data_IF_936245453797
#
_entry.id   IF_936245453797
#
_cell.length_a   1.000
_cell.length_b   1.000
_cell.length_c   1.000
_cell.angle_alpha   90.00
_cell.angle_beta   90.00
_cell.angle_gamma   90.00
#
_symmetry.space_group_name_H-M   'P 1'
#
loop_
_entity.id
_entity.type
_entity.pdbx_description
1 polymer ?
#
# COMPACT_ATOMS: atom_id res chain seq x y z
N UNK A 1 -0.11 15.80 -1.21
CA UNK A 1 0.69 14.50 -0.23
C UNK A 1 1.98 15.58 0.25
N UNK A 2 1.90 15.83 1.36
CA UNK A 2 3.41 16.38 2.30
C UNK A 2 4.89 15.10 1.98
N UNK A 3 5.68 15.13 1.48
CA UNK A 3 7.29 14.67 1.71
C UNK A 3 7.80 14.51 2.49
N UNK A 4 8.67 13.58 2.91
CA UNK A 4 9.13 13.72 4.08
C UNK A 4 10.94 13.18 3.71
N UNK A 5 11.87 13.41 4.70
CA UNK A 5 13.05 12.74 4.33
C UNK A 5 13.07 11.23 5.26
N UNK A 6 14.24 10.73 5.18
CA UNK A 6 14.36 9.40 5.93
C UNK A 6 14.44 9.82 7.00
N UNK A 7 14.94 10.83 7.72
CA UNK A 7 15.18 10.80 9.06
C UNK A 7 14.12 11.46 9.58
N UNK A 8 12.98 12.09 9.00
CA UNK A 8 11.75 12.46 9.32
C UNK A 8 10.87 10.93 9.56
N UNK A 9 11.41 10.42 8.87
CA UNK A 9 10.17 9.06 8.18
C UNK A 9 10.31 8.07 9.57
N UNK A 10 11.81 8.08 10.28
CA UNK A 10 12.35 7.23 11.11
C UNK A 10 11.88 7.58 12.71
N UNK A 11 12.03 9.26 12.41
CA UNK A 11 11.58 10.40 13.86
C UNK A 11 9.93 9.92 14.19
N UNK A 12 8.89 9.61 12.55
CA UNK A 12 7.86 9.74 12.68
C UNK A 12 6.80 8.71 13.35
N UNK A 13 7.87 7.55 12.69
CA UNK A 13 7.28 6.37 12.67
C UNK A 13 7.92 5.32 13.84
N UNK A 14 9.27 5.69 14.18
CA UNK A 14 9.51 5.56 15.92
C UNK A 14 10.20 3.73 15.56
N UNK A 15 10.93 4.00 14.31
CA UNK A 15 11.28 2.68 13.83
C UNK A 15 12.54 2.55 13.74
N UNK A 16 13.69 1.74 13.60
CA UNK A 16 15.26 1.75 13.38
C UNK A 16 15.24 1.96 11.40
N UNK A 17 16.49 1.94 11.26
CA UNK A 17 16.92 1.88 9.99
C UNK A 17 17.07 1.09 8.98
N UNK A 18 16.94 0.03 9.83
CA UNK A 18 17.62 -1.46 8.97
C UNK A 18 15.84 -1.85 8.76
N UNK A 19 14.70 -2.04 9.58
CA UNK A 19 13.54 -1.90 8.97
C UNK A 19 13.32 -1.53 7.63
N UNK A 20 13.11 -0.05 7.78
CA UNK A 20 13.45 0.52 6.52
C UNK A 20 13.86 0.40 5.35
N UNK A 21 15.35 -0.65 5.49
CA UNK A 21 15.76 -1.21 4.19
C UNK A 21 15.69 -2.39 4.25
N UNK A 22 15.03 -3.50 5.10
CA UNK A 22 14.56 -4.59 4.89
C UNK A 22 13.06 -4.22 3.78
N UNK A 23 12.43 -3.24 4.42
CA UNK A 23 11.07 -2.91 3.75
C UNK A 23 11.26 -2.07 2.21
N UNK A 24 12.15 -1.90 1.53
CA UNK A 24 12.54 -1.10 0.47
C UNK A 24 13.17 -2.16 -0.20
N UNK A 25 14.14 -3.24 0.31
CA UNK A 25 14.82 -4.46 -0.24
C UNK A 25 13.60 -5.04 -0.98
N UNK A 26 12.64 -5.62 -0.02
CA UNK A 26 11.32 -6.89 -0.50
C UNK A 26 10.70 -5.83 -1.09
N UNK A 27 10.90 -4.21 -1.14
CA UNK A 27 9.75 -3.71 -2.55
C UNK A 27 8.34 -3.11 -1.58
N UNK A 28 8.15 -3.13 -0.36
CA UNK A 28 7.41 -2.73 0.45
C UNK A 28 7.32 -1.19 0.70
N UNK A 29 7.93 -0.64 0.77
CA UNK A 29 8.25 0.60 0.91
C UNK A 29 9.06 0.98 -0.50
N UNK A 30 8.55 2.32 -1.62
CA UNK A 30 8.96 2.52 -2.84
C UNK A 30 9.26 3.84 -2.65
N UNK A 31 10.23 4.45 -1.90
CA UNK A 31 10.29 5.72 -2.21
C UNK A 31 10.88 6.50 -3.60
N UNK A 32 10.59 7.78 -3.95
CA UNK A 32 10.58 8.79 -5.05
C UNK A 32 11.82 9.00 -4.76
N UNK A 33 12.72 9.59 -5.97
CA UNK A 33 13.76 10.52 -5.89
C UNK A 33 12.97 11.74 -6.70
N UNK A 34 13.67 12.75 -5.62
CA UNK A 34 13.64 14.28 -5.90
C UNK A 34 14.70 14.70 -5.51
N UNK A 35 14.77 15.56 -6.72
CA UNK A 35 16.19 16.71 -6.98
C UNK A 35 17.53 15.43 -6.24
N UNK A 36 17.57 14.57 -6.73
CA UNK A 36 18.70 13.66 -6.44
C UNK A 36 18.83 12.37 -4.87
N UNK A 37 17.43 13.25 -3.88
CA UNK A 37 17.63 12.71 -2.95
C UNK A 37 15.89 11.49 -2.61
N UNK A 38 16.21 10.39 -2.15
CA UNK A 38 14.97 9.92 -1.32
C UNK A 38 13.83 10.48 -0.64
N UNK A 39 12.71 10.74 -1.18
CA UNK A 39 11.49 11.28 -0.76
C UNK A 39 10.68 10.11 -0.54
N UNK A 40 9.55 10.46 1.12
CA UNK A 40 8.80 9.37 1.37
C UNK A 40 7.76 10.20 1.36
N UNK A 41 6.50 9.32 1.11
CA UNK A 41 5.21 10.22 1.38
C UNK A 41 4.26 9.90 2.84
N UNK A 42 2.98 10.35 2.99
CA UNK A 42 2.50 9.86 4.42
C UNK A 42 1.78 8.07 3.99
N UNK A 43 1.79 8.03 2.83
CA UNK A 43 1.39 6.45 2.60
C UNK A 43 2.55 5.75 3.18
N UNK A 44 3.87 6.18 2.42
CA UNK A 44 5.00 5.18 2.98
C UNK A 44 4.82 5.40 4.36
N UNK A 45 4.91 5.99 5.43
CA UNK A 45 4.68 6.28 6.71
C UNK A 45 3.66 5.18 7.15
N UNK A 46 2.68 5.19 7.21
CA UNK A 46 1.39 4.22 7.26
C UNK A 46 1.83 2.69 7.17
N UNK A 47 2.88 2.63 6.01
CA UNK A 47 2.85 1.28 5.56
C UNK A 47 3.97 0.81 6.34
N UNK A 48 5.35 1.89 6.85
CA UNK A 48 6.22 1.70 8.06
C UNK A 48 5.09 0.78 9.27
N UNK A 49 4.52 1.76 9.51
CA UNK A 49 4.14 1.45 10.96
C UNK A 49 3.36 0.80 11.24
N UNK A 50 2.61 -0.25 9.81
CA UNK A 50 1.74 -1.59 9.54
C UNK A 50 3.20 -2.20 9.81
N UNK A 51 3.91 -2.26 9.19
CA UNK A 51 5.31 -3.34 8.96
C UNK A 51 5.54 -3.70 10.38
N UNK A 52 5.76 -2.13 10.93
CA UNK A 52 6.62 -2.68 12.40
C UNK A 52 5.57 -2.98 13.17
N UNK A 53 4.26 -3.11 13.65
CA UNK A 53 3.38 -3.48 14.05
C UNK A 53 3.43 -4.82 13.66
N UNK A 54 3.36 -5.79 12.70
CA UNK A 54 3.49 -7.50 12.06
C UNK A 54 4.92 -8.09 12.72
N UNK A 55 5.95 -6.73 12.78
CA UNK A 55 7.36 -7.27 13.19
C UNK A 55 7.33 -7.90 14.25
N UNK A 56 6.57 -7.35 15.23
CA UNK A 56 5.99 -8.07 16.65
C UNK A 56 6.06 -8.88 16.68
N UNK A 57 5.05 -9.91 15.62
CA UNK A 57 4.80 -11.31 15.68
C UNK A 57 5.59 -11.49 14.99
N UNK A 58 6.45 -11.61 14.74
CA UNK A 58 7.98 -12.10 14.04
C UNK A 58 7.25 -12.40 12.07
N UNK A 59 6.68 -11.42 11.83
CA UNK A 59 6.74 -10.78 10.14
C UNK A 59 7.53 -10.25 9.53
N UNK A 60 7.88 -10.98 9.12
CA UNK A 60 9.00 -9.77 8.13
C UNK A 60 9.51 -9.42 6.83
N UNK A 61 10.18 -8.37 6.79
CA UNK A 61 9.76 -8.01 5.14
C UNK A 61 9.37 -8.97 3.92
N UNK A 62 10.66 -10.29 3.89
CA UNK A 62 10.07 -11.63 2.71
C UNK A 62 8.39 -11.98 2.98
N UNK A 63 8.12 -12.26 4.09
CA UNK A 63 6.32 -12.17 4.33
C UNK A 63 5.75 -11.20 3.42
N UNK A 64 6.01 -10.01 3.65
CA UNK A 64 4.87 -9.31 3.80
C UNK A 64 5.02 -8.96 1.86
N UNK A 65 5.97 -9.39 1.41
CA UNK A 65 5.64 -9.42 -0.45
C UNK A 65 4.13 -10.48 -1.04
N UNK A 66 3.71 -11.32 0.37
CA UNK A 66 1.92 -11.81 -0.19
C UNK A 66 1.32 -10.55 0.04
N UNK A 67 1.29 -9.43 0.45
CA UNK A 67 0.51 -8.28 0.34
C UNK A 67 0.74 -7.67 -0.67
N UNK A 68 1.92 -7.31 -0.90
CA UNK A 68 2.31 -6.56 -2.11
C UNK A 68 1.83 -7.04 -3.44
N UNK A 69 2.10 -8.57 -3.89
CA UNK A 69 1.59 -8.92 -5.07
C UNK A 69 0.35 -9.51 -5.03
N UNK A 70 -0.83 -8.99 -3.86
CA UNK A 70 -2.59 -9.25 -3.98
C UNK A 70 -2.56 -7.67 -4.27
N UNK A 71 -1.60 -6.62 -3.74
CA UNK A 71 -1.91 -4.92 -3.82
C UNK A 71 -1.94 -5.01 -5.51
N UNK A 72 -0.36 -5.06 -5.69
CA UNK A 72 -0.08 -5.46 -7.16
C UNK A 72 -1.22 -6.17 -8.34
N UNK A 73 -1.89 -6.84 -7.97
CA UNK A 73 -3.21 -7.52 -8.91
C UNK A 73 -4.11 -6.70 -8.62
N UNK A 74 -4.90 -6.39 -7.66
CA UNK A 74 -5.89 -5.25 -7.10
C UNK A 74 -5.62 -4.21 -7.86
N UNK A 75 -4.38 -3.45 -8.01
CA UNK A 75 -4.45 -2.70 -8.85
C UNK A 75 -4.55 -2.37 -10.46
N UNK A 76 -3.89 -3.98 -10.52
CA UNK A 76 -4.10 -4.03 -12.56
C UNK A 76 -5.96 -4.30 -12.69
N UNK A 77 -6.45 -5.21 -11.81
CA UNK A 77 -7.66 -5.32 -11.76
C UNK A 77 -8.71 -3.56 -12.38
N UNK A 78 -8.42 -3.18 -10.81
CA UNK A 78 -8.85 -1.73 -11.19
C UNK A 78 -8.27 -0.94 -12.07
N UNK A 79 -6.97 -0.71 -12.92
CA UNK A 79 -6.70 -0.30 -13.72
C UNK A 79 -7.43 -0.70 -15.56
N UNK A 80 -7.42 -2.36 -15.54
CA UNK A 80 -8.25 -2.74 -16.40
C UNK A 80 -9.57 -2.34 -16.60
N UNK A 81 -10.35 -1.61 -15.43
CA UNK A 81 -11.73 -1.38 -15.51
C UNK A 81 -11.70 0.71 -15.84
N UNK A 82 -11.16 1.02 -14.93
CA UNK A 82 -10.92 2.28 -15.37
C UNK A 82 -9.52 3.17 -16.48
N UNK A 83 -9.02 1.96 -16.64
CA UNK A 83 -7.55 3.12 -17.63
C UNK A 83 -8.42 3.56 -18.79
N UNK A 84 -9.35 3.02 -19.77
CA UNK A 84 -9.85 3.42 -21.03
C UNK A 84 -10.45 4.81 -20.35
N UNK A 85 -11.04 4.94 -19.21
CA UNK A 85 -12.01 6.58 -19.19
C UNK A 85 -10.69 7.27 -18.52
N UNK A 86 -9.43 7.20 -17.68
CA UNK A 86 -8.62 7.94 -17.85
C UNK A 86 -8.16 8.43 -18.54
N UNK A 87 -7.48 7.30 -19.53
CA UNK A 87 -6.94 8.00 -20.98
C UNK A 87 -8.11 9.08 -21.79
N UNK A 88 -9.21 8.94 -21.74
CA UNK A 88 -10.35 9.55 -22.33
C UNK A 88 -9.85 11.28 -22.35
N UNK A 89 -10.45 11.98 -23.36
CA UNK A 89 -10.13 13.62 -23.52
C UNK A 89 -11.15 14.34 -22.87
N UNK A 90 -11.83 13.86 -22.76
CA UNK A 90 -13.07 14.47 -21.69
C UNK A 90 -13.01 14.32 -20.43
N UNK A 91 -12.78 15.91 -19.89
CA UNK A 91 -12.43 16.11 -18.14
C UNK A 91 -13.55 15.56 -17.28
N UNK A 92 -14.50 15.84 -17.72
CA UNK A 92 -15.48 15.20 -16.98
C UNK A 92 -15.62 13.47 -16.68
N UNK A 93 -15.22 13.19 -17.79
CA UNK A 93 -15.51 10.90 -17.73
C UNK A 93 -14.29 10.67 -17.23
N UNK A 94 -12.87 11.99 -16.77
CA UNK A 94 -11.89 11.21 -16.43
C UNK A 94 -11.88 11.57 -15.01
N UNK A 95 -12.43 12.82 -14.26
CA UNK A 95 -12.81 12.94 -12.90
C UNK A 95 -13.86 11.87 -12.49
N UNK A 96 -14.60 11.10 -13.22
CA UNK A 96 -15.59 10.24 -12.80
C UNK A 96 -14.79 8.82 -12.50
N UNK A 97 -14.07 9.03 -13.58
CA UNK A 97 -12.97 7.42 -13.52
C UNK A 97 -11.55 7.82 -12.09
N UNK A 98 -11.59 8.86 -11.62
CA UNK A 98 -10.82 8.67 -10.66
C UNK A 98 -11.79 8.77 -9.19
N UNK A 99 -12.43 9.54 -9.02
CA UNK A 99 -13.82 9.20 -7.96
C UNK A 99 -14.25 7.54 -8.06
N UNK A 100 -14.69 7.10 -8.96
CA UNK A 100 -14.83 5.64 -9.15
C UNK A 100 -13.78 4.65 -8.43
N UNK A 101 -12.31 4.88 -9.13
CA UNK A 101 -11.31 4.14 -8.70
C UNK A 101 -11.01 4.02 -6.85
N UNK A 102 -11.16 5.45 -6.19
CA UNK A 102 -11.02 5.80 -4.88
C UNK A 102 -12.23 4.68 -4.01
N UNK A 103 -13.53 4.89 -4.57
CA UNK A 103 -14.85 3.78 -4.29
C UNK A 103 -14.75 2.24 -4.38
N UNK A 104 -13.72 1.80 -5.37
CA UNK A 104 -13.11 0.69 -5.84
C UNK A 104 -12.46 -0.02 -4.91
N UNK A 105 -11.29 0.93 -5.02
CA UNK A 105 -10.18 0.49 -3.96
C UNK A 105 -11.08 -0.09 -2.52
N UNK A 106 -11.98 0.88 -2.02
CA UNK A 106 -12.39 1.19 -0.43
C UNK A 106 -13.21 -1.06 -0.78
N UNK A 107 -14.06 -1.09 -1.90
CA UNK A 107 -14.75 -2.20 -1.66
C UNK A 107 -13.85 -3.27 -1.79
N UNK A 108 -12.73 -3.30 -2.86
CA UNK A 108 -11.87 -4.52 -2.71
C UNK A 108 -11.32 -4.47 -1.13
N UNK A 109 -10.64 -3.54 -0.45
CA UNK A 109 -10.17 -3.50 0.85
C UNK A 109 -11.42 -4.04 1.61
N UNK A 110 -12.41 -3.83 1.74
CA UNK A 110 -13.54 -4.42 2.16
C UNK A 110 -13.47 -6.14 1.82
N UNK A 111 -13.95 -6.29 0.64
CA UNK A 111 -14.04 -7.69 0.27
C UNK A 111 -13.02 -8.50 0.50
N UNK A 112 -11.79 -8.35 0.36
CA UNK A 112 -10.37 -8.69 1.28
C UNK A 112 -10.67 -8.80 2.99
N UNK A 113 -10.72 -8.26 3.06
CA UNK A 113 -10.92 -8.08 4.72
C UNK A 113 -12.26 -9.42 5.13
N UNK A 114 -13.62 -8.95 4.82
CA UNK A 114 -14.43 -9.91 5.02
C UNK A 114 -13.95 -11.41 4.37
N UNK A 115 -13.43 -11.52 3.32
CA UNK A 115 -12.63 -13.14 3.03
C UNK A 115 -11.95 -13.64 4.34
N UNK A 116 -10.91 -12.65 4.68
CA UNK A 116 -9.62 -12.95 5.63
C UNK A 116 -10.54 -13.63 6.94
N UNK A 117 -11.55 -12.87 7.14
CA UNK A 117 -12.93 -13.03 8.65
C UNK A 117 -13.09 -14.48 8.13
N UNK A 118 -13.89 -14.59 7.29
CA UNK A 118 -14.30 -15.65 7.07
C UNK A 118 -13.24 -17.25 7.10
N UNK A 119 -12.35 -17.22 6.60
CA UNK A 119 -11.22 -17.95 6.44
C UNK A 119 -10.48 -18.41 7.92
N UNK A 120 -10.52 -17.03 8.56
CA UNK A 120 -10.02 -17.18 10.12
C UNK A 120 -11.03 -17.64 11.01
N UNK A 121 -12.07 -17.78 10.83
CA UNK A 121 -13.31 -18.33 11.39
C UNK A 121 -13.37 -20.03 11.61
N UNK A 122 -13.30 -20.54 10.00
CA UNK A 122 -12.97 -21.81 9.76
C UNK A 122 -11.37 -22.26 10.45
N UNK A 123 -10.59 -21.74 10.34
CA UNK A 123 -9.02 -21.98 11.28
C UNK A 123 -9.81 -22.04 12.65
N UNK A 124 -10.51 -20.93 13.46
CA UNK A 124 -10.85 -21.64 15.06
C UNK A 124 -11.82 -22.40 15.58
N UNK A 125 -12.55 -23.18 13.80
CA UNK A 125 -13.11 -24.21 14.23
C UNK A 125 -15.03 -23.55 14.27
N UNK A 126 -15.26 -22.83 13.92
CA UNK A 126 -16.39 -22.09 13.96
C UNK A 126 -17.18 -22.43 12.40
#
# INVERSE_FOLDING_TARGET
MTTMSLEDLLDEAGVPENLIRELQEFGIVQPERRDGRLTYDETDLEIVRAAAELSRFGVAGRNLRVFRSSADREAALLQQIVGPALRSRSQARRKEAIENLESLAAVCGQLKHLLLVRDLRRLKGD
#
